data_IF_849671665265
#
_entry.id   IF_849671665265
#
_cell.length_a   1.000
_cell.length_b   1.000
_cell.length_c   1.000
_cell.angle_alpha   90.00
_cell.angle_beta   90.00
_cell.angle_gamma   90.00
#
_symmetry.space_group_name_H-M   'P 1'
#
loop_
_entity.id
_entity.type
_entity.pdbx_description
1 polymer ?
#
# COMPACT_ATOMS: atom_id res chain seq x y z
N UNK A 1 17.53 -2.77 3.11
CA UNK A 1 17.39 -3.67 2.88
C UNK A 1 18.10 -4.16 1.85
N UNK A 2 18.30 -5.28 1.13
CA UNK A 2 19.08 -5.78 -0.45
C UNK A 2 17.75 -5.26 -1.68
N UNK A 3 18.40 -4.70 -2.64
CA UNK A 3 17.59 -3.61 -3.72
C UNK A 3 16.20 -5.27 -4.10
N UNK A 4 16.99 -6.25 -4.15
CA UNK A 4 16.08 -7.50 -4.77
C UNK A 4 14.50 -7.85 -3.32
N UNK A 5 15.10 -7.61 -1.98
CA UNK A 5 14.02 -7.71 -1.55
C UNK A 5 12.74 -6.66 -1.26
N UNK A 6 13.31 -4.86 -2.01
CA UNK A 6 12.06 -4.12 -1.91
C UNK A 6 11.48 -4.29 -3.53
N UNK A 7 12.14 -4.68 -4.26
CA UNK A 7 11.71 -4.98 -5.57
C UNK A 7 10.27 -6.38 -5.41
N UNK A 8 10.49 -7.33 -4.45
CA UNK A 8 10.04 -8.36 -4.32
C UNK A 8 9.00 -7.65 -3.67
N UNK A 9 8.61 -6.37 -2.52
CA UNK A 9 7.98 -5.78 -1.75
C UNK A 9 7.00 -5.32 -2.41
N UNK A 10 7.66 -4.10 -3.26
CA UNK A 10 7.07 -3.67 -4.86
C UNK A 10 5.91 -4.53 -5.29
N UNK A 11 6.38 -5.30 -5.52
CA UNK A 11 5.73 -6.53 -6.64
C UNK A 11 4.35 -6.91 -6.16
N UNK A 12 4.85 -6.94 -4.96
CA UNK A 12 3.86 -7.58 -4.09
C UNK A 12 2.30 -6.26 -3.83
N UNK A 13 3.50 -5.27 -3.42
CA UNK A 13 2.15 -3.78 -3.20
C UNK A 13 1.48 -3.52 -4.64
N UNK A 14 1.59 -3.93 -5.72
CA UNK A 14 1.45 -3.70 -6.97
C UNK A 14 0.13 -4.54 -7.56
N UNK A 15 0.03 -6.11 -6.78
CA UNK A 15 -0.43 -6.38 -6.67
C UNK A 15 -2.49 -6.27 -6.08
N UNK A 16 -1.73 -5.30 -5.13
CA UNK A 16 -3.38 -5.01 -4.61
C UNK A 16 -3.85 -4.08 -5.54
N UNK A 17 -5.15 -4.21 -5.30
CA UNK A 17 -6.63 -3.43 -6.77
C UNK A 17 -6.09 -1.77 -6.35
N UNK A 18 -5.71 -0.97 -5.47
CA UNK A 18 -5.41 0.06 -5.44
C UNK A 18 -4.12 0.79 -5.69
N UNK A 19 -2.98 -0.16 -5.87
CA UNK A 19 -1.75 0.15 -6.66
C UNK A 19 -2.10 -0.39 -8.17
N UNK A 20 -2.50 -1.56 -8.28
CA UNK A 20 -2.55 -1.81 -9.94
C UNK A 20 -3.25 -0.90 -10.94
N UNK A 21 -2.04 -1.13 -11.73
CA UNK A 21 -2.37 -0.20 -12.82
C UNK A 21 -1.65 1.55 -12.70
N UNK A 22 -0.74 1.62 -11.73
CA UNK A 22 -0.26 2.84 -11.43
C UNK A 22 1.39 2.54 -12.18
N UNK A 23 1.68 3.43 -13.22
CA UNK A 23 2.96 2.52 -13.61
C UNK A 23 4.12 2.80 -13.31
N UNK A 24 4.17 2.41 -12.04
CA UNK A 24 5.46 2.32 -10.54
C UNK A 24 6.47 2.18 -11.18
N UNK A 25 6.35 1.12 -12.03
CA UNK A 25 7.81 0.05 -12.70
C UNK A 25 9.13 0.49 -13.06
N UNK A 26 8.56 1.96 -14.18
CA UNK A 26 9.29 2.45 -14.85
C UNK A 26 9.58 3.71 -14.26
N UNK A 27 9.48 3.75 -12.83
CA UNK A 27 9.92 5.11 -11.94
C UNK A 27 11.06 4.36 -10.84
N UNK A 28 11.03 3.46 -10.70
CA UNK A 28 11.90 2.30 -9.99
C UNK A 28 12.80 2.18 -10.44
N UNK A 29 13.13 1.49 -11.97
CA UNK A 29 14.20 1.29 -12.26
C UNK A 29 15.52 3.06 -12.13
N UNK A 30 14.89 3.80 -11.94
CA UNK A 30 15.85 5.35 -11.63
C UNK A 30 16.19 5.53 -10.39
N UNK A 31 15.19 4.65 -9.14
CA UNK A 31 15.22 5.49 -8.17
C UNK A 31 17.18 4.71 -7.22
N UNK A 32 17.47 5.15 -6.33
CA UNK A 32 18.16 4.34 -5.55
C UNK A 32 17.71 3.81 -4.39
N UNK A 33 18.16 2.96 -3.71
CA UNK A 33 17.75 2.04 -3.26
C UNK A 33 16.81 2.67 -1.30
N UNK A 34 17.34 3.73 -1.05
CA UNK A 34 16.61 4.85 0.05
C UNK A 34 15.48 5.08 -1.00
N UNK A 35 15.49 5.63 -2.02
CA UNK A 35 14.22 6.29 -2.62
C UNK A 35 13.59 5.37 -2.97
N UNK A 36 13.96 3.69 -3.24
CA UNK A 36 12.75 2.59 -3.60
C UNK A 36 12.44 2.09 -1.79
N UNK A 37 12.97 2.38 -1.12
CA UNK A 37 12.52 1.92 0.10
C UNK A 37 11.37 2.64 0.84
N UNK A 38 11.43 3.96 0.91
CA UNK A 38 10.76 4.88 1.12
C UNK A 38 9.19 4.83 0.16
N UNK A 39 9.41 4.42 -1.17
CA UNK A 39 8.14 4.17 -2.26
C UNK A 39 8.01 3.39 -1.81
N UNK A 40 8.11 2.07 -1.37
CA UNK A 40 7.37 0.81 -1.03
C UNK A 40 6.59 0.88 0.79
N UNK A 41 7.75 1.12 1.58
CA UNK A 41 6.62 2.03 2.49
C UNK A 41 5.43 2.95 2.19
N UNK A 42 5.71 4.01 1.89
CA UNK A 42 4.22 4.72 0.96
C UNK A 42 3.28 3.47 0.43
N UNK A 43 3.69 2.80 -0.37
CA UNK A 43 2.62 1.82 -1.09
C UNK A 43 1.79 1.05 0.11
N UNK A 44 3.07 0.29 1.16
CA UNK A 44 2.29 -0.67 2.61
C UNK A 44 1.37 0.30 3.05
N UNK A 45 1.83 1.66 3.30
CA UNK A 45 0.70 2.20 4.32
C UNK A 45 -0.37 2.46 3.40
N UNK A 46 -0.76 2.82 2.35
CA UNK A 46 -1.85 2.88 1.70
C UNK A 46 -2.73 1.96 1.54
N UNK A 47 -2.18 0.78 0.99
CA UNK A 47 -2.69 -0.44 1.77
C UNK A 47 -3.37 -0.70 2.81
N UNK A 48 -2.30 -0.02 4.09
CA UNK A 48 -3.12 -0.99 5.05
C UNK A 48 -3.98 0.48 5.71
N UNK A 49 -4.30 1.74 5.59
CA UNK A 49 -4.88 2.51 5.83
C UNK A 49 -6.51 2.01 5.02
N UNK A 50 -6.25 1.54 3.76
CA UNK A 50 -7.59 1.31 3.12
C UNK A 50 -7.92 0.10 3.95
N UNK A 51 -7.60 -1.09 4.29
CA UNK A 51 -7.53 -1.67 5.04
C UNK A 51 -8.09 -1.64 6.43
N UNK A 52 -7.91 -0.61 7.07
CA UNK A 52 -8.57 0.35 8.04
C UNK A 52 -10.18 0.59 8.12
N UNK A 53 -10.12 1.01 6.87
CA UNK A 53 -11.14 2.17 6.28
C UNK A 53 -12.48 0.92 6.08
N UNK A 54 -11.81 0.14 5.33
CA UNK A 54 -12.59 -1.16 5.12
C UNK A 54 -13.24 -2.18 6.14
N UNK A 55 -12.29 -1.62 7.43
CA UNK A 55 -12.60 -2.77 8.51
C UNK A 55 -13.52 -1.72 9.64
N UNK A 56 -13.18 -1.10 9.21
CA UNK A 56 -13.63 0.48 10.31
C UNK A 56 -15.06 0.97 9.84
N UNK A 57 -15.74 0.35 8.52
CA UNK A 57 -16.99 0.72 7.95
C UNK A 57 -18.35 -0.01 8.86
N UNK A 58 -17.73 -1.22 9.64
CA UNK A 58 -18.81 -1.94 10.09
C UNK A 58 -19.42 -1.41 11.54
N UNK A 59 -19.28 -0.33 11.95
CA UNK A 59 -19.98 -0.07 13.03
C UNK A 59 -21.03 1.28 12.82
N UNK A 60 -22.22 0.69 12.09
CA UNK A 60 -23.43 1.31 12.05
C UNK A 60 -23.86 1.37 13.50
N UNK A 61 -24.32 2.48 14.29
CA UNK A 61 -24.85 3.16 14.99
C UNK A 61 -26.08 2.23 15.14
N UNK A 62 -26.59 1.69 16.41
CA UNK A 62 -27.32 0.55 16.90
C UNK A 62 -27.76 1.20 18.46
N UNK A 63 -28.30 1.62 18.96
CA UNK A 63 -29.89 2.48 19.07
C UNK A 63 -30.22 3.01 19.81
N UNK A 64 -30.57 4.39 19.85
CA UNK A 64 -30.87 4.82 20.72
C UNK A 64 -32.09 4.52 20.99
N UNK A 65 -32.68 4.25 21.44
CA UNK A 65 -34.51 4.11 21.92
C UNK A 65 -34.68 2.98 22.66
N UNK A 66 -35.33 2.86 24.09
CA UNK A 66 -36.22 2.90 24.98
C UNK A 66 -35.92 3.10 25.76
#
# INVERSE_FOLDING_TARGET
MKRVELLARLKTAQQHDLIRGRDITTLTAFMNNTALEEHVEHFEQIIEEHRKKAQGGSFSTASHAN
#
